data_IF_167461195527
#
_entry.id   IF_167461195527
#
_cell.length_a   1.000
_cell.length_b   1.000
_cell.length_c   1.000
_cell.angle_alpha   90.00
_cell.angle_beta   90.00
_cell.angle_gamma   90.00
#
_symmetry.space_group_name_H-M   'P 1'
#
loop_
_entity.id
_entity.type
_entity.pdbx_description
1 polymer ?
#
# COMPACT_ATOMS: atom_id res chain seq x y z
N UNK A 1 -13.28 9.70 11.46
CA UNK A 1 -12.18 8.14 12.18
C UNK A 1 -11.27 7.99 12.84
N UNK A 2 -10.92 7.89 14.12
CA UNK A 2 -9.32 8.10 14.48
C UNK A 2 -8.12 7.74 13.48
N UNK A 3 -7.06 8.59 13.68
CA UNK A 3 -6.27 8.77 12.58
C UNK A 3 -5.29 7.20 12.53
N UNK A 4 -5.57 6.51 13.81
CA UNK A 4 -5.04 5.43 14.08
C UNK A 4 -6.02 3.93 13.32
N UNK A 5 -6.97 4.39 13.35
CA UNK A 5 -7.84 3.71 12.32
C UNK A 5 -7.65 3.37 11.07
N UNK A 6 -7.30 4.59 10.33
CA UNK A 6 -6.89 5.00 9.15
C UNK A 6 -5.47 4.01 9.08
N UNK A 7 -4.53 4.66 9.85
CA UNK A 7 -3.23 4.08 9.69
C UNK A 7 -3.42 2.20 9.13
N UNK A 8 -3.70 1.76 10.40
CA UNK A 8 -4.65 0.50 10.24
C UNK A 8 -5.26 -0.21 9.06
N UNK A 9 -6.04 0.82 8.59
CA UNK A 9 -6.70 0.68 7.18
C UNK A 9 -5.53 0.23 5.97
N UNK A 10 -4.89 1.43 6.01
CA UNK A 10 -4.32 1.37 4.85
C UNK A 10 -3.01 0.77 4.71
N UNK A 11 -2.24 0.30 6.15
CA UNK A 11 -1.42 -0.92 6.08
C UNK A 11 -2.10 -2.23 6.12
N UNK A 12 -3.52 -2.56 6.24
CA UNK A 12 -3.76 -3.95 5.91
C UNK A 12 -4.18 -4.24 4.04
N UNK A 13 -4.32 -2.80 3.49
CA UNK A 13 -4.24 -2.36 2.12
C UNK A 13 -2.88 -2.59 1.34
N UNK A 14 -1.81 -2.39 1.98
CA UNK A 14 -0.46 -2.91 1.20
C UNK A 14 -0.21 -4.27 1.48
N UNK A 15 -0.86 -4.79 2.77
CA UNK A 15 -0.12 -5.89 2.89
C UNK A 15 -1.06 -7.16 1.79
N UNK A 16 -2.00 -6.86 1.51
CA UNK A 16 -3.19 -7.54 0.51
C UNK A 16 -2.55 -7.05 -1.10
N UNK A 17 -2.47 -6.02 -1.54
CA UNK A 17 -1.40 -5.56 -2.51
C UNK A 17 -0.26 -6.33 -2.74
N UNK A 18 0.65 -6.65 -1.54
CA UNK A 18 1.82 -7.50 -1.57
C UNK A 18 1.73 -8.78 -1.59
N UNK A 19 0.72 -9.06 -1.27
CA UNK A 19 -0.19 -10.93 -1.32
C UNK A 19 -0.19 -10.65 -2.87
N UNK A 20 -1.33 -10.15 -3.82
CA UNK A 20 -1.55 -9.93 -4.96
C UNK A 20 -0.28 -9.69 -5.74
N UNK A 21 0.93 -8.80 -5.43
CA UNK A 21 2.41 -9.04 -5.95
C UNK A 21 2.67 -10.23 -6.73
N UNK A 22 2.73 -11.05 -5.37
CA UNK A 22 3.08 -12.72 -5.21
C UNK A 22 2.55 -13.68 -5.68
N UNK A 23 1.40 -13.47 -6.04
CA UNK A 23 0.08 -14.00 -6.95
C UNK A 23 0.61 -14.26 -8.62
N UNK A 24 0.41 -12.73 -8.97
CA UNK A 24 1.06 -11.95 -9.98
C UNK A 24 2.36 -12.97 -10.92
N UNK A 25 3.01 -12.61 -10.01
CA UNK A 25 4.37 -13.11 -10.10
C UNK A 25 4.54 -14.78 -10.22
N UNK A 26 3.83 -15.59 -9.32
CA UNK A 26 3.49 -17.07 -9.36
C UNK A 26 2.65 -16.91 -10.76
N UNK A 27 1.64 -16.12 -11.13
CA UNK A 27 1.01 -16.27 -12.16
C UNK A 27 2.07 -16.02 -13.70
N UNK A 28 3.07 -15.66 -13.70
CA UNK A 28 3.92 -14.55 -15.02
C UNK A 28 3.34 -13.55 -15.37
N UNK A 29 2.64 -12.59 -14.36
CA UNK A 29 1.75 -11.68 -14.75
C UNK A 29 2.99 -10.42 -14.63
N UNK A 30 4.24 -10.37 -14.83
CA UNK A 30 5.61 -9.21 -14.41
C UNK A 30 4.98 -7.58 -14.26
N UNK A 31 4.27 -7.35 -15.23
CA UNK A 31 3.56 -5.88 -14.99
C UNK A 31 2.89 -5.52 -14.03
N UNK A 32 1.60 -6.70 -13.39
CA UNK A 32 1.32 -6.79 -12.71
C UNK A 32 1.60 -6.46 -11.18
N UNK A 33 2.92 -7.37 -11.11
CA UNK A 33 3.40 -7.72 -9.79
C UNK A 33 4.06 -6.18 -9.47
N UNK A 34 4.76 -5.66 -10.46
CA UNK A 34 5.35 -4.03 -10.68
C UNK A 34 4.18 -2.88 -10.35
N UNK A 35 3.13 -2.93 -10.86
CA UNK A 35 1.99 -2.25 -10.21
C UNK A 35 1.56 -2.56 -8.95
N UNK A 36 1.50 -3.64 -8.24
CA UNK A 36 0.77 -4.04 -7.31
C UNK A 36 2.19 -3.51 -6.36
N UNK A 37 3.13 -4.05 -6.24
CA UNK A 37 4.26 -3.76 -5.44
C UNK A 37 4.32 -1.97 -5.60
N UNK A 38 4.44 -1.12 -6.47
CA UNK A 38 4.36 0.51 -6.23
C UNK A 38 2.48 0.88 -5.15
N UNK A 39 1.60 -0.13 -5.51
CA UNK A 39 0.85 0.26 -4.99
C UNK A 39 0.44 -0.23 -3.46
N UNK A 40 1.55 -1.18 -3.32
CA UNK A 40 1.83 -1.42 -1.94
C UNK A 40 2.61 -0.54 -1.04
N UNK A 41 3.69 -0.10 -1.86
CA UNK A 41 4.62 0.70 -0.74
C UNK A 41 4.16 2.27 -0.78
N UNK A 42 3.09 2.32 -1.88
CA UNK A 42 1.85 3.70 -1.78
C UNK A 42 1.05 3.66 -0.45
N UNK A 43 0.61 2.73 -0.37
CA UNK A 43 -0.14 2.44 0.99
C UNK A 43 0.46 2.39 2.29
N UNK A 44 1.62 1.58 2.47
CA UNK A 44 2.33 1.74 3.45
C UNK A 44 2.66 2.68 4.36
N UNK A 45 3.61 3.69 3.35
CA UNK A 45 3.92 4.76 3.38
C UNK A 45 2.74 5.66 3.99
N UNK A 46 1.12 5.99 3.13
CA UNK A 46 0.31 6.52 3.58
C UNK A 46 0.06 6.38 5.10
N UNK A 47 0.04 4.88 5.36
CA UNK A 47 -0.47 3.98 6.86
C UNK A 47 0.72 5.00 7.64
N UNK A 48 1.68 5.21 7.49
CA UNK A 48 3.10 5.56 8.38
C UNK A 48 2.74 7.03 8.69
N UNK A 49 2.47 7.98 7.31
CA UNK A 49 1.47 9.20 8.03
C UNK A 49 0.44 9.65 8.70
N UNK A 50 -0.24 8.77 8.65
CA UNK A 50 -1.86 8.67 9.31
C UNK A 50 -1.57 8.08 10.62
N UNK A 51 -0.50 7.00 11.00
CA UNK A 51 0.21 6.63 12.27
C UNK A 51 1.00 7.85 13.11
N UNK A 52 1.42 8.98 12.24
CA UNK A 52 2.44 10.20 12.95
C UNK A 52 1.80 11.32 13.12
N UNK A 53 -0.02 10.69 13.07
CA UNK A 53 -0.84 12.07 12.95
C UNK A 53 -1.35 12.87 12.06
N UNK A 54 -0.07 12.92 10.69
CA UNK A 54 -0.24 13.80 9.77
C UNK A 54 -1.53 12.60 8.16
N UNK A 55 -1.70 13.24 7.81
CA UNK A 55 -2.89 13.18 6.15
C UNK A 55 -2.05 13.20 4.90
N UNK A 56 -2.12 12.22 4.21
CA UNK A 56 -1.05 11.92 3.37
C UNK A 56 -2.36 12.00 1.90
N UNK A 57 -1.76 12.36 0.45
CA UNK A 57 -2.58 12.53 -0.57
C UNK A 57 -2.24 12.51 -1.74
N UNK A 58 -2.22 11.98 -3.00
CA UNK A 58 -1.56 11.41 -4.40
C UNK A 58 -1.62 9.78 -4.49
N UNK A 59 -0.50 9.57 -5.16
CA UNK A 59 -0.22 8.68 -5.71
C UNK A 59 2.11 8.14 -5.78
N UNK A 60 2.15 9.38 -5.67
CA UNK A 60 3.72 9.55 -5.53
C UNK A 60 4.13 8.90 -4.58
N UNK A 61 5.59 8.10 -4.43
CA UNK A 61 6.09 7.51 -3.44
C UNK A 61 7.22 8.65 -2.85
N UNK A 62 7.15 10.09 -4.00
CA UNK A 62 8.58 11.37 -3.29
C UNK A 62 7.68 12.00 -3.37
#
# INVERSE_FOLDING_TARGET
>A
MEKREEAKRWFMQSLRDIKAARDSFSAGNFEWVCFQAQQAAEKAVKALHFALGRSSWGHSLI
#
